data_IF_889020948137
#
_entry.id   IF_889020948137
#
_cell.length_a   1.000
_cell.length_b   1.000
_cell.length_c   1.000
_cell.angle_alpha   90.00
_cell.angle_beta   90.00
_cell.angle_gamma   90.00
#
_symmetry.space_group_name_H-M   'P 1'
#
loop_
_entity.id
_entity.type
_entity.pdbx_description
1 polymer ?
#
# COMPACT_ATOMS: atom_id res chain seq x y z
N UNK A 1 -3.95 0.12 -13.62
CA UNK A 1 -3.62 0.56 -14.85
C UNK A 1 -2.03 0.70 -15.07
N UNK A 2 -1.50 1.47 -13.94
CA UNK A 2 -0.02 2.07 -14.48
C UNK A 2 1.12 0.83 -14.39
N UNK A 3 0.52 -0.22 -13.55
CA UNK A 3 1.67 -1.38 -13.39
C UNK A 3 1.64 -1.87 -15.07
N UNK A 4 0.86 -1.93 -15.56
CA UNK A 4 0.69 -2.64 -17.12
C UNK A 4 1.86 -2.04 -18.20
N UNK A 5 2.30 -0.96 -18.13
CA UNK A 5 3.31 -0.07 -18.88
C UNK A 5 4.37 0.06 -17.98
N UNK A 6 4.87 0.16 -16.70
CA UNK A 6 6.27 0.14 -16.30
C UNK A 6 6.58 -1.10 -15.60
N UNK A 7 5.91 -1.97 -16.30
CA UNK A 7 6.60 -3.45 -15.55
C UNK A 7 7.87 -3.83 -16.87
N UNK A 8 8.04 -3.87 -18.30
CA UNK A 8 8.73 -4.00 -19.43
C UNK A 8 10.22 -3.64 -18.57
N UNK A 9 10.19 -2.19 -17.97
CA UNK A 9 11.24 -1.23 -17.75
C UNK A 9 11.86 -1.44 -17.15
N UNK A 10 11.10 -2.10 -15.90
CA UNK A 10 11.34 -2.27 -14.35
C UNK A 10 11.87 -3.28 -14.19
N UNK A 11 11.51 -4.66 -15.08
CA UNK A 11 11.75 -5.62 -14.98
C UNK A 11 13.02 -6.12 -15.45
N UNK A 12 13.42 -5.33 -16.22
CA UNK A 12 14.83 -5.45 -16.78
C UNK A 12 16.00 -4.98 -15.87
N UNK A 13 15.31 -4.36 -14.87
CA UNK A 13 16.57 -3.98 -13.63
C UNK A 13 16.23 -4.72 -12.57
N UNK A 14 15.03 -5.27 -12.36
CA UNK A 14 14.33 -6.46 -11.06
C UNK A 14 15.14 -7.27 -11.31
N UNK A 15 14.83 -8.10 -13.10
CA UNK A 15 15.12 -9.58 -12.78
C UNK A 15 16.78 -10.35 -12.61
N UNK A 16 17.55 -9.34 -12.68
CA UNK A 16 19.32 -9.30 -12.20
C UNK A 16 19.27 -9.55 -11.33
N UNK A 17 19.00 -8.53 -10.19
CA UNK A 17 18.69 -8.55 -8.80
C UNK A 17 18.18 -9.64 -8.25
N UNK A 18 16.95 -9.78 -8.71
CA UNK A 18 15.97 -11.27 -8.15
C UNK A 18 17.49 -12.59 -8.68
N UNK A 19 18.05 -12.54 -9.48
CA UNK A 19 18.58 -13.48 -9.59
C UNK A 19 20.19 -14.06 -8.97
N UNK A 20 20.39 -12.59 -8.41
CA UNK A 20 21.63 -12.48 -7.72
C UNK A 20 21.07 -13.12 -6.14
N UNK A 21 20.16 -12.66 -6.01
CA UNK A 21 19.92 -12.71 -4.70
C UNK A 21 19.98 -14.21 -4.42
N UNK A 22 18.58 -14.88 -5.61
CA UNK A 22 18.73 -16.21 -5.25
C UNK A 22 20.01 -17.16 -5.26
N UNK A 23 20.81 -16.41 -6.17
CA UNK A 23 21.99 -17.57 -6.46
C UNK A 23 22.73 -17.16 -4.91
N UNK A 24 22.76 -16.72 -4.04
CA UNK A 24 23.12 -16.46 -2.70
C UNK A 24 22.42 -17.25 -1.87
N UNK A 25 20.83 -17.89 -1.92
CA UNK A 25 20.26 -18.46 -0.93
C UNK A 25 19.47 -17.90 -0.47
N UNK A 26 19.04 -16.47 -0.86
CA UNK A 26 18.18 -16.07 -0.36
C UNK A 26 16.73 -16.53 -0.82
N UNK A 27 15.52 -16.32 0.17
CA UNK A 27 14.38 -16.59 -0.65
C UNK A 27 13.73 -15.62 -0.30
N UNK A 28 12.16 -15.73 -1.48
CA UNK A 28 11.19 -14.42 -1.62
C UNK A 28 10.88 -14.16 0.05
N UNK A 29 10.68 -15.48 0.57
CA UNK A 29 9.69 -14.95 1.73
C UNK A 29 10.41 -14.50 2.75
N UNK A 30 11.88 -14.41 2.68
CA UNK A 30 12.99 -13.33 3.20
C UNK A 30 13.08 -11.90 3.16
N UNK A 31 12.88 -11.38 1.66
CA UNK A 31 12.51 -10.22 1.28
C UNK A 31 11.75 -9.66 1.84
N UNK A 32 10.12 -10.57 1.36
CA UNK A 32 9.08 -9.89 1.83
C UNK A 32 9.43 -9.41 3.17
N UNK A 33 9.63 -10.25 4.58
CA UNK A 33 9.84 -9.87 5.68
C UNK A 33 10.52 -8.75 5.79
N UNK A 34 11.72 -8.77 5.34
CA UNK A 34 12.83 -7.91 5.34
C UNK A 34 12.26 -6.32 4.97
N UNK A 35 11.65 -6.65 3.58
CA UNK A 35 11.20 -5.57 3.29
C UNK A 35 9.83 -4.90 4.29
N UNK A 36 9.38 -5.58 4.48
CA UNK A 36 8.20 -5.19 5.75
C UNK A 36 8.61 -4.42 6.96
N UNK A 37 9.65 -5.37 7.08
CA UNK A 37 10.36 -4.60 8.51
C UNK A 37 11.20 -3.23 8.13
N UNK A 38 11.55 -3.11 7.11
CA UNK A 38 11.89 -1.68 7.16
C UNK A 38 11.04 -1.21 6.77
N UNK A 39 10.10 -1.44 5.93
CA UNK A 39 9.05 -0.64 5.81
C UNK A 39 8.27 0.28 6.97
N UNK A 40 8.43 -0.64 7.98
CA UNK A 40 7.79 -0.54 9.33
C UNK A 40 8.64 0.53 10.29
N UNK A 41 10.00 0.46 9.96
CA UNK A 41 11.29 0.66 11.01
C UNK A 41 11.03 2.42 10.13
N UNK A 42 11.00 2.51 8.89
CA UNK A 42 10.88 3.88 8.09
C UNK A 42 9.91 4.88 8.34
N UNK A 43 8.67 3.90 8.23
CA UNK A 43 7.54 5.19 8.73
C UNK A 43 7.62 5.36 10.30
N UNK A 44 7.98 4.68 11.13
CA UNK A 44 7.96 4.54 12.28
C UNK A 44 9.44 5.70 13.31
N UNK A 45 10.23 5.55 12.36
CA UNK A 45 11.40 7.03 12.48
C UNK A 45 11.29 7.96 11.93
N UNK A 46 10.56 7.94 10.89
CA UNK A 46 11.15 8.95 9.87
C UNK A 46 9.55 10.19 9.99
N UNK A 47 8.81 9.20 10.15
CA UNK A 47 7.08 9.98 9.87
C UNK A 47 6.35 10.21 11.25
N UNK A 48 6.89 9.80 12.10
CA UNK A 48 6.02 9.57 13.80
C UNK A 48 7.13 9.92 14.31
N UNK A 49 8.33 9.74 14.59
CA UNK A 49 9.07 9.99 15.60
C UNK A 49 10.00 11.16 15.36
N UNK A 50 10.30 11.08 14.36
CA UNK A 50 11.22 12.62 13.97
C UNK A 50 10.85 13.50 12.95
N UNK A 51 9.80 13.55 12.64
CA UNK A 51 8.92 14.42 11.62
C UNK A 51 9.56 15.16 10.69
N UNK A 52 10.53 13.77 10.00
CA UNK A 52 11.30 14.19 8.84
C UNK A 52 10.19 13.40 7.53
N UNK A 53 9.28 13.86 7.57
CA UNK A 53 8.12 13.24 6.73
C UNK A 53 8.60 13.76 4.89
N UNK A 54 9.50 14.59 4.29
CA UNK A 54 10.09 14.36 3.18
C UNK A 54 10.99 12.91 2.83
N UNK A 55 11.96 13.15 3.82
CA UNK A 55 12.66 11.90 3.81
C UNK A 55 12.15 10.35 3.74
N UNK A 56 11.08 10.22 4.90
CA UNK A 56 10.59 9.17 5.41
C UNK A 56 9.37 9.01 4.51
N UNK A 57 8.80 9.75 3.44
CA UNK A 57 8.05 9.71 2.29
C UNK A 57 8.67 9.13 0.82
N UNK A 58 10.47 9.81 0.93
CA UNK A 58 10.73 9.25 -0.12
C UNK A 58 11.63 7.75 -0.17
N UNK A 59 12.23 7.03 1.10
CA UNK A 59 12.49 6.31 1.92
C UNK A 59 11.21 5.64 1.16
N UNK A 60 10.59 5.29 1.52
CA UNK A 60 9.19 4.16 1.83
C UNK A 60 8.88 3.98 0.48
N UNK A 61 8.94 4.92 -0.30
CA UNK A 61 8.67 5.07 -1.81
C UNK A 61 9.93 4.15 -2.37
N UNK A 62 10.50 4.21 -1.82
CA UNK A 62 11.71 2.71 -2.19
C UNK A 62 11.71 1.90 -1.88
N UNK A 63 11.01 1.31 -0.92
CA UNK A 63 11.22 0.17 -0.38
C UNK A 63 9.88 -0.74 -1.26
N UNK A 64 8.81 0.15 -1.85
CA UNK A 64 8.23 -0.53 -3.37
C UNK A 64 8.61 -1.57 -4.23
N UNK A 65 10.34 -0.77 -4.42
CA UNK A 65 10.73 -1.72 -5.31
C UNK A 65 11.44 -3.24 -4.89
N UNK A 66 11.52 -2.95 -3.31
CA UNK A 66 12.14 -4.33 -2.48
C UNK A 66 10.69 -5.51 -2.62
N UNK A 67 9.27 -4.43 -2.48
CA UNK A 67 8.12 -5.90 -2.86
C UNK A 67 8.04 -6.48 -4.22
N UNK A 68 8.50 -5.60 -5.12
CA UNK A 68 8.62 -5.69 -6.77
C UNK A 68 10.04 -6.95 -7.39
N UNK A 69 10.59 -7.02 -6.09
CA UNK A 69 12.17 -7.97 -5.73
C UNK A 69 11.60 -9.09 -5.17
N UNK A 70 10.86 -9.37 -4.42
CA UNK A 70 10.20 -11.11 -4.09
C UNK A 70 9.72 -11.39 -4.85
N UNK A 71 8.32 -10.22 -5.67
CA UNK A 71 7.59 -11.47 -6.74
C UNK A 71 8.48 -11.50 -8.13
N UNK A 72 9.24 -11.17 -8.32
CA UNK A 72 10.35 -11.25 -9.38
C UNK A 72 10.87 -12.55 -8.84
N UNK A 73 11.26 -12.93 -7.91
CA UNK A 73 12.31 -13.91 -7.25
C UNK A 73 11.29 -16.00 -7.75
N UNK A 74 9.78 -15.04 -7.18
CA UNK A 74 9.11 -15.90 -6.70
C UNK A 74 8.69 -16.60 -8.59
N UNK A 75 8.23 -15.70 -9.35
CA UNK A 75 8.45 -16.26 -10.25
C UNK A 75 9.70 -16.90 -10.92
N UNK A 76 10.76 -16.18 -10.62
CA UNK A 76 11.81 -17.26 -11.38
C UNK A 76 12.46 -18.78 -10.91
N UNK A 77 11.82 -19.04 -9.53
CA UNK A 77 11.33 -19.96 -9.04
C UNK A 77 10.37 -21.42 -9.86
N UNK A 78 9.59 -20.57 -10.82
CA UNK A 78 8.03 -20.83 -11.39
C UNK A 78 7.21 -21.38 -10.42
N UNK A 79 6.97 -21.08 -9.17
CA UNK A 79 5.66 -20.83 -8.64
C UNK A 79 6.23 -20.18 -7.00
N UNK A 80 4.99 -19.25 -6.55
CA UNK A 80 4.40 -18.95 -5.75
C UNK A 80 4.19 -20.06 -4.54
N UNK A 81 4.57 -19.66 -3.15
CA UNK A 81 4.04 -21.36 -2.42
C UNK A 81 2.67 -20.32 -2.15
N UNK A 82 1.80 -20.97 -2.10
CA UNK A 82 0.77 -21.04 -0.50
C UNK A 82 1.05 -20.27 0.46
N UNK A 83 1.88 -20.69 1.03
CA UNK A 83 2.44 -19.45 2.48
C UNK A 83 2.87 -18.69 1.83
N UNK A 84 3.46 -18.30 0.69
CA UNK A 84 4.40 -17.44 0.67
C UNK A 84 3.48 -16.12 0.29
N UNK A 85 1.73 -16.86 -0.02
CA UNK A 85 0.85 -15.41 -1.14
C UNK A 85 0.78 -15.10 0.43
N UNK A 86 0.07 -16.10 1.58
CA UNK A 86 -0.55 -15.89 3.03
C UNK A 86 0.28 -14.87 3.54
N UNK A 87 1.82 -14.91 3.42
CA UNK A 87 2.95 -14.28 4.47
C UNK A 87 2.59 -12.49 3.79
N UNK A 88 3.11 -12.94 2.47
CA UNK A 88 2.83 -11.72 1.96
C UNK A 88 1.65 -10.35 1.93
N UNK A 89 0.10 -11.09 1.56
CA UNK A 89 -0.39 -10.46 1.71
C UNK A 89 -0.93 -10.27 3.53
N UNK A 90 -0.44 -10.62 4.22
CA UNK A 90 -0.55 -10.23 5.52
C UNK A 90 0.16 -9.70 5.91
N UNK A 91 1.47 -9.46 5.48
CA UNK A 91 2.67 -8.61 5.91
C UNK A 91 2.16 -6.87 5.13
N UNK A 92 1.78 -7.02 3.74
CA UNK A 92 1.47 -6.06 3.27
C UNK A 92 0.02 -5.15 4.10
N UNK A 93 -0.95 -6.00 5.04
CA UNK A 93 -1.30 -5.07 5.57
C UNK A 93 -0.70 -5.01 6.87
N UNK A 94 0.53 -5.39 7.40
CA UNK A 94 1.35 -4.50 8.91
C UNK A 94 1.61 -3.60 7.99
N UNK A 95 2.35 -3.76 7.19
CA UNK A 95 2.91 -2.74 6.51
C UNK A 95 2.46 -1.33 5.74
N UNK A 96 0.92 -1.39 5.76
CA UNK A 96 -0.06 -0.31 5.40
C UNK A 96 -0.72 0.59 6.77
N UNK A 97 -0.72 -1.15 7.71
CA UNK A 97 -1.17 -0.12 8.85
C UNK A 97 -0.04 0.73 9.84
N UNK A 98 1.46 0.15 9.23
CA UNK A 98 2.64 0.96 9.80
C UNK A 98 2.74 2.34 9.33
N UNK A 99 2.30 2.50 7.91
CA UNK A 99 2.15 3.98 6.95
C UNK A 99 1.21 4.43 7.57
N UNK A 100 -0.35 4.33 7.20
CA UNK A 100 -1.11 5.25 7.93
C UNK A 100 -1.65 5.61 9.53
N UNK A 101 -0.74 4.70 10.06
CA UNK A 101 -1.10 4.83 11.67
C UNK A 101 0.48 5.73 11.95
N UNK A 102 1.31 5.65 11.23
CA UNK A 102 2.63 6.74 11.13
C UNK A 102 2.25 8.16 10.92
N UNK A 103 1.68 8.13 9.82
CA UNK A 103 0.77 9.61 9.27
C UNK A 103 -0.34 9.87 9.73
N UNK A 104 -1.07 8.86 10.74
CA UNK A 104 -1.81 9.91 11.98
C UNK A 104 -1.22 10.02 13.14
N UNK A 105 -0.23 9.08 13.71
CA UNK A 105 0.69 9.74 14.56
C UNK A 105 1.58 10.81 14.66
N UNK A 106 1.63 11.39 13.26
CA UNK A 106 2.25 12.56 13.08
C UNK A 106 1.45 13.98 12.54
N UNK A 107 0.64 12.97 12.25
CA UNK A 107 -0.91 14.32 12.17
C UNK A 107 -1.30 14.96 13.23
N UNK A 108 -1.18 14.09 14.69
CA UNK A 108 -2.08 14.43 15.73
C UNK A 108 -0.81 15.15 16.50
N UNK A 109 0.60 14.91 16.08
CA UNK A 109 1.63 16.28 16.93
C UNK A 109 1.85 17.18 16.28
N UNK A 110 1.84 17.33 15.12
CA UNK A 110 1.99 18.38 14.27
C UNK A 110 1.13 19.26 13.67
N UNK A 111 -0.30 18.50 13.68
CA UNK A 111 -1.33 19.27 13.25
C UNK A 111 -2.38 19.10 14.06
N UNK A 112 -2.20 19.22 15.35
CA UNK A 112 -3.26 19.56 17.04
C UNK A 112 -4.51 20.28 15.91
N UNK A 113 -5.89 19.67 16.57
CA UNK A 113 -6.85 20.56 16.20
C UNK A 113 -7.42 20.03 14.88
N UNK A 114 -6.72 19.64 13.61
CA UNK A 114 -6.85 19.17 12.15
C UNK A 114 -8.19 17.98 12.45
N UNK A 115 -8.80 17.98 12.90
CA UNK A 115 -10.00 16.52 13.43
C UNK A 115 -10.17 15.89 11.96
N UNK A 116 -10.63 16.55 10.77
CA UNK A 116 -10.49 15.60 9.37
C UNK A 116 -9.54 15.43 8.84
N UNK A 117 -8.15 15.81 9.33
CA UNK A 117 -7.24 14.91 8.82
C UNK A 117 -7.23 13.60 9.61
N UNK A 118 -7.47 13.72 11.07
CA UNK A 118 -7.34 12.42 11.60
C UNK A 118 -8.42 11.31 11.22
N UNK A 119 -9.57 11.67 10.90
CA UNK A 119 -10.63 11.22 10.95
C UNK A 119 -10.74 10.71 9.24
N UNK A 120 -9.98 10.94 8.43
CA UNK A 120 -9.58 10.83 6.75
C UNK A 120 -8.50 9.61 6.72
N UNK A 121 -7.42 9.81 7.46
CA UNK A 121 -6.57 8.79 7.67
C UNK A 121 -7.09 7.85 8.52
N UNK A 122 -7.69 7.71 9.64
CA UNK A 122 -8.40 6.86 10.22
C UNK A 122 -9.29 5.92 9.46
N UNK A 123 -10.01 6.46 8.57
CA UNK A 123 -11.05 5.86 7.86
C UNK A 123 -10.44 5.41 6.74
N UNK A 124 -8.90 5.97 5.98
CA UNK A 124 -8.38 5.30 4.62
C UNK A 124 -7.89 3.61 5.08
N UNK A 125 -7.27 3.93 6.41
CA UNK A 125 -6.66 2.76 7.26
C UNK A 125 -7.60 1.61 7.19
N UNK A 126 -8.64 1.48 8.22
CA UNK A 126 -9.48 0.77 8.16
C UNK A 126 -10.35 0.09 6.61
N UNK A 127 -10.93 1.50 6.09
CA UNK A 127 -10.78 0.62 4.76
C UNK A 127 -10.38 -0.03 3.42
N UNK A 128 -9.06 0.69 3.92
CA UNK A 128 -7.80 -0.80 3.18
C UNK A 128 -7.98 -2.22 3.30
N UNK A 129 -8.13 -1.76 4.86
CA UNK A 129 -7.99 -3.63 5.20
C UNK A 129 -8.95 -3.82 4.77
N UNK A 130 -10.33 -3.28 4.77
CA UNK A 130 -11.63 -4.17 4.47
C UNK A 130 -11.92 -4.41 3.04
N UNK A 131 -11.66 -3.50 2.32
CA UNK A 131 -11.27 -3.92 0.86
C UNK A 131 -10.25 -5.20 0.75
N UNK A 132 -9.01 -5.19 1.36
CA UNK A 132 -8.40 -6.57 0.98
C UNK A 132 -9.04 -7.96 1.54
N UNK A 133 -9.54 -7.93 2.89
CA UNK A 133 -10.47 -8.50 3.12
C UNK A 133 -11.71 -8.86 2.50
N UNK A 134 -11.83 -8.59 1.89
CA UNK A 134 -13.65 -8.26 1.18
C UNK A 134 -13.20 -8.99 -0.11
N UNK A 135 -11.75 -8.67 -0.59
CA UNK A 135 -11.37 -9.17 -1.90
C UNK A 135 -10.77 -10.54 -1.63
N UNK A 136 -10.24 -11.05 -0.40
CA UNK A 136 -9.66 -12.55 -0.17
C UNK A 136 -10.71 -13.63 0.09
N UNK A 137 -11.99 -12.80 0.67
CA UNK A 137 -12.92 -13.57 1.51
C UNK A 137 -13.45 -13.96 0.06
N UNK A 138 -14.22 -13.01 -0.85
CA UNK A 138 -14.80 -13.48 -1.87
C UNK A 138 -13.86 -14.56 -2.81
N UNK A 139 -12.93 -14.42 -3.01
CA UNK A 139 -12.24 -15.68 -3.42
C UNK A 139 -11.97 -17.15 -3.06
N UNK A 140 -11.73 -16.80 -1.64
CA UNK A 140 -12.12 -18.00 -0.82
C UNK A 140 -13.54 -18.77 -0.84
N UNK A 141 -14.42 -17.83 -1.26
CA UNK A 141 -16.14 -18.51 -1.69
C UNK A 141 -15.95 -18.74 -3.44
N UNK A 142 -15.10 -19.01 -3.95
CA UNK A 142 -15.12 -19.04 -5.27
C UNK A 142 -15.55 -17.52 -5.87
N UNK A 143 -16.06 -17.23 -5.68
CA UNK A 143 -16.64 -15.74 -6.41
C UNK A 143 -15.09 -14.60 -7.02
N UNK A 144 -14.93 -14.40 -8.00
CA UNK A 144 -13.54 -13.89 -8.52
C UNK A 144 -14.31 -12.50 -8.58
N UNK A 145 -13.29 -11.73 -7.61
CA UNK A 145 -13.78 -10.06 -7.73
C UNK A 145 -12.35 -9.15 -7.91
N UNK A 146 -12.31 -8.88 -9.46
CA UNK A 146 -10.99 -8.52 -9.64
C UNK A 146 -11.32 -6.78 -10.20
N UNK A 147 -12.52 -6.10 -9.32
CA UNK A 147 -12.96 -4.95 -9.29
C UNK A 147 -12.02 -4.03 -8.25
N UNK A 148 -11.70 -2.88 -8.44
CA UNK A 148 -11.63 -1.93 -7.72
C UNK A 148 -11.26 -0.34 -7.84
N UNK A 149 -12.10 0.48 -7.73
CA UNK A 149 -11.62 2.17 -7.95
C UNK A 149 -10.06 2.87 -7.64
N UNK A 150 -9.57 2.21 -6.55
CA UNK A 150 -8.53 2.69 -5.59
C UNK A 150 -7.86 1.64 -4.62
N UNK A 151 -6.74 0.66 -5.76
CA UNK A 151 -5.95 -0.52 -5.14
C UNK A 151 -5.20 -0.07 -4.26
N UNK A 152 -3.93 -0.91 -3.58
CA UNK A 152 -2.80 -0.96 -2.20
C UNK A 152 -1.88 0.22 -3.40
N UNK A 153 -1.46 0.14 -4.77
CA UNK A 153 -0.80 0.93 -5.26
C UNK A 153 -0.77 2.06 -5.23
N UNK A 154 -1.74 2.41 -5.80
CA UNK A 154 -2.39 3.84 -5.90
C UNK A 154 -2.74 4.64 -4.32
N UNK A 155 -3.08 4.01 -3.37
CA UNK A 155 -3.43 4.33 -1.89
C UNK A 155 -1.68 4.90 -1.78
N UNK A 156 -1.04 3.99 -1.46
CA UNK A 156 0.80 3.84 -1.42
C UNK A 156 1.41 5.27 -2.21
N UNK A 157 1.14 5.46 -3.43
CA UNK A 157 1.83 6.36 -4.08
C UNK A 157 1.01 7.52 -3.93
N UNK A 158 -0.23 7.70 -3.72
CA UNK A 158 -1.16 8.96 -3.75
C UNK A 158 -0.69 9.55 -2.18
N UNK A 159 -0.78 8.96 -0.98
CA UNK A 159 -0.58 9.28 0.10
C UNK A 159 1.23 9.67 0.27
N UNK A 160 1.99 8.86 -0.06
CA UNK A 160 3.71 8.99 -0.03
C UNK A 160 3.30 10.62 -0.96
N UNK A 161 3.12 10.05 -1.56
CA UNK A 161 3.33 11.66 -2.94
C UNK A 161 2.96 13.04 -2.18
N UNK A 162 1.85 13.05 -1.84
CA UNK A 162 0.95 13.81 -1.19
C UNK A 162 1.68 14.40 0.55
N UNK A 163 2.14 13.59 1.39
CA UNK A 163 2.82 13.92 2.26
C UNK A 163 4.72 14.33 2.00
N UNK A 164 5.20 13.92 0.96
CA UNK A 164 6.61 14.69 0.72
C UNK A 164 5.92 16.18 -0.16
N UNK A 165 5.08 16.04 -0.11
CA UNK A 165 4.66 17.53 -1.17
C UNK A 165 4.21 18.62 -0.12
N UNK A 166 3.41 17.47 1.22
CA UNK A 166 3.21 18.59 2.56
C UNK A 166 4.42 19.11 3.04
N UNK A 167 5.56 18.07 3.21
CA UNK A 167 6.68 18.42 3.70
C UNK A 167 7.55 19.62 3.19
N UNK A 168 7.49 19.60 2.33
CA UNK A 168 7.95 20.52 1.02
C UNK A 168 7.36 21.69 1.50
N UNK A 169 5.99 21.94 1.87
CA UNK A 169 5.14 22.77 1.71
C UNK A 169 5.33 23.55 2.81
N UNK A 170 5.22 23.08 3.86
CA UNK A 170 5.97 23.33 5.44
C UNK A 170 7.49 23.63 5.37
N UNK A 171 8.23 23.44 4.85
CA UNK A 171 9.95 23.93 4.64
C UNK A 171 9.64 24.53 4.02
N UNK A 172 9.40 25.32 3.18
CA UNK A 172 9.27 26.70 2.17
C UNK A 172 8.22 27.40 2.67
N UNK A 173 7.47 27.49 3.48
CA UNK A 173 6.46 28.17 3.39
C UNK A 173 5.00 27.90 2.73
N UNK A 174 5.06 27.46 1.98
CA UNK A 174 4.27 26.94 0.53
C UNK A 174 2.67 26.52 0.93
N UNK A 175 1.75 28.11 1.49
CA UNK A 175 0.63 27.26 2.09
C UNK A 175 -0.63 26.11 1.53
N UNK A 176 -0.44 26.14 -0.09
CA UNK A 176 -1.61 25.01 -0.75
C UNK A 176 -0.71 24.13 -0.87
N UNK A 177 0.58 23.52 -0.56
CA UNK A 177 1.37 22.42 -0.59
C UNK A 177 1.35 21.80 0.93
N UNK A 178 1.51 22.22 1.72
CA UNK A 178 1.03 21.93 3.36
C UNK A 178 -0.25 21.47 3.51
N UNK A 179 -1.04 21.35 2.42
CA UNK A 179 -2.22 21.31 2.83
C UNK A 179 -2.95 19.67 1.60
N UNK A 180 -1.52 19.14 0.86
CA UNK A 180 -1.81 18.31 0.07
C UNK A 180 -2.10 16.94 0.98
N UNK A 181 -2.24 16.60 1.82
CA UNK A 181 -1.78 15.14 2.68
C UNK A 181 -3.40 15.28 2.71
N UNK A 182 -4.01 16.62 3.09
CA UNK A 182 -5.18 16.30 3.62
C UNK A 182 -6.33 16.24 2.49
N UNK A 183 -5.92 16.93 1.71
CA UNK A 183 -6.80 16.77 0.08
C UNK A 183 -6.44 15.12 -0.52
N UNK A 184 -5.40 14.26 -0.17
CA UNK A 184 -4.88 12.96 -0.60
C UNK A 184 -6.08 12.43 0.55
N UNK A 185 -6.20 12.34 1.53
CA UNK A 185 -6.66 11.61 2.94
C UNK A 185 -8.08 11.69 2.45
N UNK A 186 -9.24 12.73 2.01
CA UNK A 186 -10.30 12.68 1.51
C UNK A 186 -10.47 12.23 0.24
N UNK A 187 -9.79 12.39 -0.64
CA UNK A 187 -9.55 11.35 -1.57
C UNK A 187 -9.43 9.84 -1.58
N UNK A 188 -8.62 9.41 -0.55
CA UNK A 188 -8.25 7.91 -0.47
C UNK A 188 -9.34 7.23 0.31
N UNK A 189 -10.13 8.32 1.44
CA UNK A 189 -11.14 7.60 2.25
C UNK A 189 -12.53 7.14 1.37
N UNK A 190 -13.16 8.43 0.74
CA UNK A 190 -13.93 8.38 -0.19
C UNK A 190 -13.59 7.32 -1.20
N UNK A 191 -12.65 7.34 -1.71
CA UNK A 191 -12.35 6.18 -2.57
C UNK A 191 -12.27 4.75 -2.58
N UNK A 192 -11.99 4.70 -1.27
CA UNK A 192 -11.68 3.59 -0.61
C UNK A 192 -13.43 2.75 -0.23
N UNK A 193 -14.30 3.86 0.52
CA UNK A 193 -15.07 3.35 0.54
C UNK A 193 -16.45 3.06 -0.54
N UNK A 194 -15.99 3.94 -1.34
CA UNK A 194 -16.42 3.07 -2.68
C UNK A 194 -16.17 2.21 -3.63
N UNK A 195 -15.00 2.07 -3.33
CA UNK A 195 -14.04 0.41 -3.58
C UNK A 195 -14.78 -0.99 -2.64
N UNK A 196 -15.32 -0.83 -1.75
CA UNK A 196 -16.05 -1.80 -0.86
C UNK A 196 -17.37 -1.33 -1.08
N UNK A 197 -17.64 -0.26 -1.64
CA UNK A 197 -19.36 -1.10 -1.96
C UNK A 197 -19.15 -1.52 -3.67
N UNK A 198 -18.45 -1.03 -4.46
CA UNK A 198 -18.33 -1.97 -5.78
C UNK A 198 -17.62 -3.23 -5.52
N UNK A 199 -17.05 -3.53 -4.59
CA UNK A 199 -16.78 -5.25 -4.62
C UNK A 199 -18.01 -5.89 -4.16
N UNK A 200 -18.11 -5.44 -2.73
CA UNK A 200 -19.70 -6.31 -2.22
C UNK A 200 -20.76 -6.28 -3.61
N UNK A 201 -21.32 -4.95 -4.37
CA UNK A 201 -21.93 -5.00 -5.30
C UNK A 201 -21.89 -6.00 -6.25
N UNK A 202 -20.36 -6.38 -7.03
CA UNK A 202 -20.28 -7.49 -7.71
C UNK A 202 -20.05 -8.68 -7.40
N UNK A 203 -19.39 -9.18 -6.07
CA UNK A 203 -20.07 -9.53 -5.59
C UNK A 203 -21.49 -10.66 -5.14
N UNK A 204 -22.21 -9.52 -5.23
CA UNK A 204 -23.70 -10.20 -5.00
C UNK A 204 -24.15 -10.16 -6.17
N UNK A 205 -23.55 -9.87 -7.60
CA UNK A 205 -23.99 -9.87 -9.00
C UNK A 205 -23.80 -11.40 -9.27
N UNK A 206 -22.34 -11.53 -8.97
CA UNK A 206 -21.71 -13.07 -9.42
C UNK A 206 -22.33 -14.20 -8.53
N UNK A 207 -22.71 -13.80 -7.26
CA UNK A 207 -23.10 -14.76 -6.89
C UNK A 207 -24.81 -14.91 -7.21
N UNK A 208 -25.68 -14.36 -7.39
CA UNK A 208 -26.55 -14.71 -7.99
C UNK A 208 -26.67 -15.55 -9.79
N UNK A 209 -25.54 -15.48 -10.79
CA UNK A 209 -25.41 -15.76 -11.57
C UNK A 209 -24.88 -17.20 -11.47
N UNK A 210 -24.42 -17.60 -10.03
CA UNK A 210 -23.82 -19.09 -9.69
C UNK A 210 -24.92 -19.95 -9.38
N UNK A 211 -26.35 -19.15 -8.79
CA UNK A 211 -27.06 -20.22 -7.72
C UNK A 211 -28.58 -20.37 -8.59
N UNK A 212 -28.27 -19.53 -9.88
CA UNK A 212 -29.43 -19.75 -10.69
C UNK A 212 -29.20 -21.02 -11.96
N UNK A 213 -30.35 -21.40 -11.91
CA UNK A 213 -30.18 -22.88 -13.23
C UNK A 213 -30.39 -21.96 -14.41
#
# INVERSE_FOLDING_TARGET
MIGKYLRPGISKIINPIARGLLKIGVTPNMVTVFGTVLNITLAIVFIAATNHIIIGSLLLGLTVFVDLVDGAMARQIGHGTPYGAILDATLDRVADGAVFGSILWWAMENRAGDTWLLITTLVTLVFSEVISYAKARAEASGIPVSVGLIERPERLIISLVCLCLTGIGIHYNVRWLSYCIDAAMWVLAIGSIFTVIQRLYVASVSYTHLTLP
#
